data_IF_691213414336
#
_entry.id   IF_691213414336
#
_cell.length_a   1.000
_cell.length_b   1.000
_cell.length_c   1.000
_cell.angle_alpha   90.00
_cell.angle_beta   90.00
_cell.angle_gamma   90.00
#
_symmetry.space_group_name_H-M   'P 1'
#
loop_
_entity.id
_entity.type
_entity.pdbx_description
1 polymer ?
#
# COMPACT_ATOMS: atom_id res chain seq x y z
N UNK A 1 11.34 -5.87 -15.05
CA UNK A 1 10.15 -4.82 -14.63
C UNK A 1 9.55 -6.16 -14.54
N UNK A 2 8.55 -7.13 -13.95
CA UNK A 2 7.30 -7.68 -14.00
C UNK A 2 6.23 -7.95 -13.64
N UNK A 3 5.27 -7.46 -14.22
CA UNK A 3 3.64 -7.38 -13.19
C UNK A 3 3.50 -8.23 -12.78
N UNK A 4 2.54 -8.37 -11.39
CA UNK A 4 2.40 -9.42 -10.61
C UNK A 4 1.15 -9.62 -10.79
N UNK A 5 0.94 -10.93 -11.34
CA UNK A 5 -0.42 -11.41 -10.53
C UNK A 5 -1.49 -11.36 -9.42
N UNK A 6 -0.71 -10.59 -8.86
CA UNK A 6 -1.31 -10.09 -7.28
C UNK A 6 -1.41 -9.01 -6.82
N UNK A 7 -2.68 -8.93 -5.83
CA UNK A 7 -2.69 -7.83 -5.14
C UNK A 7 -2.20 -7.80 -4.05
N UNK A 8 -1.99 -6.30 -3.26
CA UNK A 8 -1.51 -5.91 -2.16
C UNK A 8 -2.32 -5.03 -1.61
N UNK A 9 -2.89 -5.67 -0.25
CA UNK A 9 -3.80 -5.14 0.91
C UNK A 9 -3.40 -4.23 1.42
N UNK A 10 -3.28 -3.01 2.12
CA UNK A 10 -2.48 -2.79 3.03
C UNK A 10 -3.98 -1.94 4.33
N UNK A 11 -3.64 -2.59 5.31
CA UNK A 11 -4.42 -2.15 6.72
C UNK A 11 -4.03 -1.42 7.07
N UNK A 12 -4.35 0.02 7.68
CA UNK A 12 -4.26 0.97 7.82
C UNK A 12 -4.93 1.23 9.25
N UNK A 13 -4.04 0.60 10.38
CA UNK A 13 -5.13 1.00 11.64
C UNK A 13 -5.92 2.28 12.18
N UNK A 14 -7.28 1.95 12.55
CA UNK A 14 -8.24 3.20 13.00
C UNK A 14 -8.52 3.50 14.53
N UNK A 15 -8.54 4.52 15.03
CA UNK A 15 -9.06 4.56 16.33
C UNK A 15 -9.86 3.72 16.65
N UNK A 16 -10.90 2.62 16.16
CA UNK A 16 -11.19 1.65 16.46
C UNK A 16 -10.70 0.59 17.12
N UNK A 17 -9.24 0.20 16.43
CA UNK A 17 -8.67 -0.69 16.32
C UNK A 17 -7.72 -0.63 17.81
N UNK A 18 -7.30 0.72 17.99
CA UNK A 18 -6.85 1.42 18.81
C UNK A 18 -7.21 0.80 20.47
N UNK A 19 -8.64 1.25 20.36
CA UNK A 19 -9.68 1.47 21.61
C UNK A 19 -9.86 -0.49 21.92
N UNK A 20 -9.85 -1.19 20.22
CA UNK A 20 -9.95 -2.73 20.54
C UNK A 20 -8.52 -3.28 21.41
N UNK A 21 -7.73 -3.06 20.97
CA UNK A 21 -6.20 -3.49 22.01
C UNK A 21 -6.22 -2.53 23.13
N UNK A 22 -6.97 -1.59 23.60
CA UNK A 22 -6.78 -0.75 24.79
C UNK A 22 -7.66 -1.76 25.98
N UNK A 23 -8.90 -2.33 25.14
CA UNK A 23 -9.77 -3.38 25.98
C UNK A 23 -9.12 -4.76 26.02
N UNK A 24 -8.11 -5.67 25.33
CA UNK A 24 -7.62 -6.51 25.23
C UNK A 24 -6.65 -6.61 26.46
N UNK A 25 -6.27 -5.27 26.83
CA UNK A 25 -4.89 -5.38 27.81
C UNK A 25 -4.93 -3.97 28.44
N UNK A 26 -6.07 -3.85 29.24
CA UNK A 26 -6.06 -2.55 30.06
C UNK A 26 -4.27 -1.60 30.49
N UNK A 27 -3.81 -2.61 31.14
CA UNK A 27 -2.37 -1.84 31.79
C UNK A 27 -1.23 -2.14 30.49
N UNK A 28 -1.33 -2.25 29.50
CA UNK A 28 -0.38 -2.36 28.23
C UNK A 28 0.01 -0.68 27.89
N UNK A 29 0.97 -0.05 27.68
CA UNK A 29 1.27 0.96 27.23
C UNK A 29 1.16 0.81 25.81
N UNK A 30 0.03 1.22 25.16
CA UNK A 30 -0.07 1.09 23.92
C UNK A 30 0.26 2.62 23.09
N UNK A 31 1.15 2.30 21.86
CA UNK A 31 1.25 4.01 21.07
C UNK A 31 0.22 4.28 21.15
N UNK A 32 0.78 5.87 20.73
CA UNK A 32 -0.32 6.63 19.83
C UNK A 32 -0.65 6.14 18.08
N UNK A 33 -2.13 6.63 17.83
CA UNK A 33 -2.38 5.85 16.58
C UNK A 33 -1.63 6.12 15.55
N UNK A 34 -0.93 7.51 15.70
CA UNK A 34 -0.07 7.93 14.27
C UNK A 34 1.41 7.20 13.91
N UNK A 35 1.74 6.39 15.54
CA UNK A 35 2.45 5.44 15.70
C UNK A 35 2.56 4.23 15.07
N UNK A 36 1.01 3.49 15.04
CA UNK A 36 0.72 2.82 14.84
C UNK A 36 0.41 2.30 13.07
N UNK A 37 0.60 3.92 13.15
CA UNK A 37 0.20 4.13 11.12
C UNK A 37 1.48 3.85 10.23
N UNK A 38 2.62 4.33 11.04
CA UNK A 38 4.30 4.78 10.31
C UNK A 38 4.66 3.68 9.33
N UNK A 39 4.20 2.23 9.78
CA UNK A 39 4.64 0.87 9.21
C UNK A 39 3.50 0.15 8.86
N UNK A 40 2.54 0.17 8.30
CA UNK A 40 1.50 -0.61 8.33
C UNK A 40 1.59 -1.88 7.19
N UNK A 41 1.00 -2.95 7.86
CA UNK A 41 1.30 -4.35 7.68
C UNK A 41 0.31 -3.84 6.09
N UNK A 42 1.30 -4.77 5.05
CA UNK A 42 0.58 -5.14 3.90
C UNK A 42 0.89 -7.10 3.60
N UNK A 43 -0.44 -7.17 2.60
CA UNK A 43 -1.33 -8.61 2.96
C UNK A 43 -1.16 -8.98 1.38
N UNK A 44 -0.24 -10.08 0.89
CA UNK A 44 -0.43 -10.31 -0.72
C UNK A 44 -1.22 -11.28 -1.00
N UNK A 45 -2.45 -10.91 -1.67
CA UNK A 45 -3.47 -11.99 -2.28
C UNK A 45 -3.18 -12.61 -4.18
N UNK A 46 -3.99 -12.91 -4.18
CA UNK A 46 -4.47 -13.22 -5.49
C UNK A 46 -4.99 -12.18 -6.36
N UNK A 47 -4.56 -11.80 -7.23
CA UNK A 47 -5.73 -10.35 -8.06
C UNK A 47 -6.63 -11.16 -8.68
N UNK A 48 -7.85 -10.40 -7.77
CA UNK A 48 -8.85 -10.71 -8.17
C UNK A 48 -9.79 -10.14 -9.56
N UNK A 49 -10.99 -10.43 -10.19
CA UNK A 49 -11.51 -9.62 -10.91
C UNK A 49 -12.57 -8.59 -10.46
N UNK A 50 -12.81 -8.87 -9.56
CA UNK A 50 -13.41 -7.18 -8.51
C UNK A 50 -13.30 -7.01 -7.73
N UNK A 51 -13.78 -5.84 -6.87
CA UNK A 51 -13.49 -5.55 -5.63
C UNK A 51 -14.58 -6.52 -4.67
N UNK A 52 -15.47 -6.87 -5.10
CA UNK A 52 -16.21 -8.01 -4.29
C UNK A 52 -15.51 -9.25 -3.98
N UNK A 53 -14.95 -9.74 -4.95
CA UNK A 53 -14.37 -11.01 -4.99
C UNK A 53 -12.85 -10.69 -4.08
N UNK A 54 -12.55 -9.16 -3.92
CA UNK A 54 -10.97 -8.88 -3.21
C UNK A 54 -11.98 -9.62 -1.75
N UNK A 55 -12.84 -8.54 -1.53
CA UNK A 55 -13.57 -8.44 -0.21
C UNK A 55 -13.42 -10.19 0.18
N UNK A 56 -14.27 -10.88 -0.91
CA UNK A 56 -15.03 -12.30 -0.29
C UNK A 56 -13.37 -13.13 0.02
N UNK A 57 -12.33 -12.96 -0.51
CA UNK A 57 -10.69 -13.49 -0.04
C UNK A 57 -10.23 -12.60 0.85
N UNK A 58 -10.41 -11.81 1.18
CA UNK A 58 -10.53 -10.64 2.83
C UNK A 58 -11.15 -11.19 3.99
N UNK A 59 -12.48 -11.22 3.68
CA UNK A 59 -13.05 -12.05 4.59
C UNK A 59 -12.61 -13.54 4.75
N UNK A 60 -11.97 -14.97 3.65
CA UNK A 60 -11.52 -15.95 4.13
C UNK A 60 -10.05 -15.77 5.10
N UNK A 61 -9.66 -14.85 5.03
CA UNK A 61 -8.44 -14.79 5.79
C UNK A 61 -8.76 -13.22 6.96
N UNK A 62 -9.46 -12.63 7.11
CA UNK A 62 -9.67 -11.85 8.41
C UNK A 62 -9.15 -12.35 9.87
N UNK A 63 -9.38 -13.38 10.03
CA UNK A 63 -9.22 -14.02 11.55
C UNK A 63 -7.33 -14.16 11.64
N UNK A 64 -7.13 -14.77 10.68
CA UNK A 64 -5.62 -14.20 10.25
C UNK A 64 -4.64 -13.07 10.35
N UNK A 65 -5.38 -12.26 9.59
CA UNK A 65 -4.81 -11.01 9.65
C UNK A 65 -4.88 -10.76 10.54
N UNK A 66 -6.37 -10.38 11.77
CA UNK A 66 -6.46 -9.56 12.68
C UNK A 66 -5.54 -10.23 13.67
N UNK A 67 -5.40 -11.37 13.66
CA UNK A 67 -4.67 -12.24 14.70
C UNK A 67 -3.10 -11.68 14.41
N UNK A 68 -3.06 -11.61 13.24
CA UNK A 68 -1.41 -11.05 12.99
C UNK A 68 -0.94 -9.25 13.80
N UNK A 69 -2.22 -8.22 13.34
CA UNK A 69 -2.38 -7.47 13.93
C UNK A 69 -1.79 -7.11 15.14
N UNK A 70 -2.90 -7.98 16.20
CA UNK A 70 -3.09 -8.02 17.44
C UNK A 70 -1.67 -8.11 17.89
N UNK A 71 -0.83 -9.52 17.60
CA UNK A 71 0.98 -9.85 17.68
C UNK A 71 1.13 -8.90 17.81
N UNK A 72 1.17 -8.23 16.72
CA UNK A 72 2.39 -7.37 16.20
C UNK A 72 2.11 -6.24 17.61
N UNK A 73 1.32 -5.95 18.26
CA UNK A 73 1.29 -4.80 19.20
C UNK A 73 1.21 -5.53 20.80
N UNK A 74 0.99 -6.53 20.88
CA UNK A 74 0.52 -7.34 22.45
C UNK A 74 1.10 -8.27 22.32
N UNK A 75 2.48 -8.69 21.89
CA UNK A 75 3.40 -9.64 21.27
C UNK A 75 2.30 -11.22 21.39
N UNK A 76 3.00 -12.29 21.44
CA UNK A 76 2.78 -13.47 21.57
C UNK A 76 1.27 -13.86 22.76
N UNK A 77 1.73 -13.30 23.41
CA UNK A 77 0.64 -13.15 25.06
C UNK A 77 -0.57 -12.79 24.64
N UNK A 78 -1.10 -12.36 23.52
CA UNK A 78 -1.96 -11.80 23.51
C UNK A 78 -2.72 -13.63 23.38
N UNK A 79 -3.74 -13.68 24.33
CA UNK A 79 -4.60 -14.95 24.89
C UNK A 79 -6.00 -15.08 24.65
N UNK A 80 -6.41 -14.25 24.00
CA UNK A 80 -8.06 -14.08 24.15
C UNK A 80 -8.56 -14.75 23.10
N UNK A 81 -9.74 -15.59 22.84
CA UNK A 81 -10.63 -16.24 22.01
C UNK A 81 -10.55 -14.86 21.17
N UNK A 82 -10.05 -14.60 19.84
CA UNK A 82 -10.49 -13.20 18.99
C UNK A 82 -12.37 -13.82 18.42
N UNK A 83 -13.46 -13.68 19.16
CA UNK A 83 -14.34 -13.74 18.75
C UNK A 83 -14.54 -12.49 18.36
N UNK A 84 -13.98 -11.87 17.23
CA UNK A 84 -14.15 -10.99 16.37
C UNK A 84 -15.34 -11.24 15.34
N UNK A 85 -15.89 -10.70 14.71
CA UNK A 85 -17.00 -11.44 13.51
C UNK A 85 -16.00 -10.25 12.22
N UNK A 86 -16.09 -10.37 10.78
CA UNK A 86 -15.89 -9.46 9.80
C UNK A 86 -16.01 -8.14 10.35
N UNK A 87 -17.00 -7.82 10.41
CA UNK A 87 -17.38 -6.50 10.61
C UNK A 87 -16.79 -5.65 11.46
N UNK A 88 -16.42 -6.26 12.63
CA UNK A 88 -15.78 -5.98 13.88
C UNK A 88 -13.81 -5.53 12.99
N UNK A 89 -13.73 -6.20 12.47
CA UNK A 89 -12.38 -6.35 11.21
C UNK A 89 -12.41 -5.34 10.66
N UNK A 90 -13.48 -5.00 9.33
CA UNK A 90 -13.67 -3.71 8.59
C UNK A 90 -13.65 -2.84 9.87
N UNK A 91 -14.00 -2.42 10.59
CA UNK A 91 -14.40 -1.04 11.17
C UNK A 91 -13.17 -1.10 12.09
N UNK A 92 -11.94 -2.03 12.17
CA UNK A 92 -10.57 -1.65 13.12
C UNK A 92 -9.52 -1.24 11.96
N UNK A 93 -9.52 -1.35 10.45
CA UNK A 93 -8.56 -1.07 9.58
C UNK A 93 -9.41 -0.42 8.42
N UNK A 94 -8.83 0.64 7.96
CA UNK A 94 -8.70 1.13 6.61
C UNK A 94 -8.34 0.30 5.78
N UNK A 95 -8.53 -0.37 4.51
CA UNK A 95 -8.29 -0.74 3.45
C UNK A 95 -7.57 0.27 2.28
N UNK A 96 -6.20 -0.04 1.94
CA UNK A 96 -6.05 0.34 0.61
C UNK A 96 -5.29 -0.53 -0.45
N UNK A 97 -5.91 -0.37 -1.50
CA UNK A 97 -5.57 -1.86 -2.35
C UNK A 97 -4.74 -1.29 -3.54
N UNK A 98 -3.67 -2.06 -3.80
CA UNK A 98 -2.38 -1.85 -4.79
C UNK A 98 -2.34 -2.72 -5.91
N UNK A 99 -2.66 -2.98 -6.67
CA UNK A 99 -2.66 -4.09 -8.54
C UNK A 99 -1.47 -3.58 -9.07
N UNK A 100 -0.94 -2.43 -9.24
CA UNK A 100 -0.02 -2.24 -10.13
C UNK A 100 1.77 -2.11 -8.77
N UNK A 101 2.01 -3.58 -9.18
CA UNK A 101 3.03 -4.51 -8.26
C UNK A 101 4.11 -4.52 -9.49
N UNK A 102 5.29 -3.66 -8.97
CA UNK A 102 6.81 -4.09 -9.76
C UNK A 102 7.56 -4.29 -8.65
N UNK A 103 7.76 -5.89 -9.65
CA UNK A 103 9.04 -7.11 -8.45
C UNK A 103 10.01 -6.25 -8.90
N UNK A 104 10.99 -6.00 -7.90
CA UNK A 104 12.59 -6.58 -8.36
C UNK A 104 13.04 -7.80 -8.08
N UNK A 105 12.36 -8.83 -6.75
CA UNK A 105 13.12 -9.76 -6.72
C UNK A 105 12.73 -11.00 -7.52
N UNK A 106 13.01 -12.08 -7.59
CA UNK A 106 12.78 -13.15 -8.56
C UNK A 106 11.51 -13.16 -8.08
N UNK A 107 10.56 -13.49 -7.22
CA UNK A 107 9.27 -13.81 -6.84
C UNK A 107 8.74 -12.94 -5.43
N UNK A 108 7.36 -13.00 -5.47
CA UNK A 108 6.53 -11.99 -4.60
C UNK A 108 6.99 -13.09 -3.65
N UNK A 109 6.86 -14.19 -3.39
CA UNK A 109 6.45 -15.11 -2.15
C UNK A 109 8.19 -15.51 -1.09
N UNK A 110 8.83 -14.83 -1.91
CA UNK A 110 10.38 -14.37 -1.08
C UNK A 110 10.32 -13.24 -0.73
N UNK A 111 9.74 -12.41 -0.71
CA UNK A 111 9.55 -10.52 -0.98
C UNK A 111 9.16 -10.65 0.92
N UNK A 112 9.86 -9.78 1.75
CA UNK A 112 9.08 -8.83 3.01
C UNK A 112 9.05 -7.68 3.32
N UNK A 113 9.20 -6.68 2.25
CA UNK A 113 9.27 -5.69 2.34
C UNK A 113 9.01 -5.27 0.90
N UNK A 114 8.38 -3.77 0.91
CA UNK A 114 7.69 -3.31 -0.22
C UNK A 114 7.70 -1.48 0.04
N UNK A 115 8.04 -0.65 -1.19
CA UNK A 115 7.93 0.38 -1.32
C UNK A 115 6.99 0.97 -1.77
N UNK A 116 5.75 2.03 -1.51
CA UNK A 116 4.78 2.03 -1.85
C UNK A 116 5.07 4.02 -3.05
N UNK A 117 5.36 4.27 -3.92
CA UNK A 117 5.61 5.31 -4.88
C UNK A 117 4.06 5.97 -4.69
N UNK A 118 3.72 6.69 -4.19
CA UNK A 118 2.92 7.86 -3.59
C UNK A 118 2.51 9.05 -4.90
N UNK A 119 1.97 9.32 -5.43
CA UNK A 119 2.06 10.51 -6.46
C UNK A 119 1.58 11.53 -5.44
N UNK A 120 2.53 12.54 -5.23
CA UNK A 120 1.85 14.14 -4.38
C UNK A 120 1.14 14.94 -5.49
N UNK A 121 0.27 15.74 -5.06
CA UNK A 121 -0.61 16.68 -5.28
C UNK A 121 0.38 17.33 -6.25
N UNK A 122 1.64 17.90 -6.59
CA UNK A 122 2.43 18.50 -7.59
C UNK A 122 2.28 17.72 -9.05
N UNK A 123 2.07 16.46 -8.74
CA UNK A 123 2.09 15.45 -9.94
C UNK A 123 0.52 15.35 -10.62
N UNK A 124 -0.34 15.31 -9.68
CA UNK A 124 -1.72 15.16 -9.93
C UNK A 124 -1.97 16.88 -10.81
N UNK A 125 -1.87 17.68 -10.19
CA UNK A 125 -1.69 19.02 -10.33
C UNK A 125 -1.18 19.18 -11.84
N UNK A 126 -0.21 19.10 -12.10
CA UNK A 126 0.18 19.02 -13.34
C UNK A 126 -0.53 17.54 -14.33
N UNK A 127 -0.80 16.43 -14.08
CA UNK A 127 -2.11 15.99 -14.82
C UNK A 127 -3.39 16.31 -14.81
N UNK A 128 -3.88 17.17 -14.14
CA UNK A 128 -5.04 17.97 -14.63
C UNK A 128 -4.61 19.15 -15.10
N UNK A 129 -3.69 19.98 -15.35
CA UNK A 129 -3.22 21.16 -16.26
C UNK A 129 -3.00 20.31 -17.89
N UNK A 130 -2.47 19.26 -17.63
CA UNK A 130 -1.75 18.58 -19.13
C UNK A 130 -3.19 17.69 -19.93
N UNK A 131 -4.52 17.59 -18.94
CA UNK A 131 -5.55 17.68 -19.47
C UNK A 131 -6.09 18.55 -19.65
N UNK A 132 -6.66 19.41 -18.85
CA UNK A 132 -7.64 20.24 -19.37
C UNK A 132 -7.24 21.36 -20.46
N UNK A 133 -6.20 21.05 -21.38
CA UNK A 133 -6.19 21.21 -22.61
C UNK A 133 -7.43 20.62 -23.75
N UNK A 134 -7.75 19.43 -23.44
CA UNK A 134 -9.09 18.99 -23.95
C UNK A 134 -10.53 18.63 -23.20
N UNK A 135 -11.35 20.00 -23.70
CA UNK A 135 -12.34 20.36 -23.53
C UNK A 135 -13.60 19.66 -22.39
N UNK A 136 -14.30 20.41 -21.82
CA UNK A 136 -15.53 20.57 -21.33
C UNK A 136 -16.65 19.57 -20.94
N UNK A 137 -15.99 18.21 -20.47
CA UNK A 137 -17.19 17.57 -19.71
C UNK A 137 -16.32 16.86 -18.36
N UNK A 138 -14.82 16.96 -17.93
CA UNK A 138 -14.33 16.47 -17.22
C UNK A 138 -14.75 16.86 -15.85
N UNK A 139 -14.58 17.52 -14.73
CA UNK A 139 -14.43 17.81 -13.55
C UNK A 139 -14.89 16.85 -12.71
N UNK A 140 -16.00 16.24 -13.05
CA UNK A 140 -16.07 14.97 -12.06
C UNK A 140 -15.88 14.05 -11.71
N UNK A 141 -15.82 13.65 -13.65
CA UNK A 141 -14.55 11.97 -13.92
C UNK A 141 -13.43 12.07 -13.79
N UNK A 142 -12.70 13.54 -13.63
CA UNK A 142 -11.29 13.37 -13.21
C UNK A 142 -11.30 13.09 -11.77
N UNK A 143 -12.07 13.91 -10.65
CA UNK A 143 -11.50 13.59 -9.61
C UNK A 143 -11.76 12.11 -8.96
N UNK A 144 -12.95 11.62 -9.67
CA UNK A 144 -12.60 10.15 -9.48
C UNK A 144 -11.66 9.19 -9.60
N UNK A 145 -11.36 9.46 -11.23
CA UNK A 145 -9.81 8.91 -12.13
C UNK A 145 -8.49 9.40 -10.78
N UNK A 146 -7.94 10.52 -10.38
CA UNK A 146 -7.30 11.05 -9.92
C UNK A 146 -6.75 10.89 -8.25
N UNK A 147 -8.29 10.58 -7.26
CA UNK A 147 -8.21 9.90 -6.15
C UNK A 147 -8.04 8.12 -6.39
N UNK A 148 -8.68 7.75 -7.42
CA UNK A 148 -7.78 6.02 -7.69
C UNK A 148 -6.28 6.08 -7.73
N UNK A 149 -5.99 6.99 -8.83
CA UNK A 149 -4.44 7.21 -8.67
C UNK A 149 -3.54 7.47 -7.39
N UNK A 150 -4.57 7.95 -6.56
CA UNK A 150 -3.57 8.13 -4.99
C UNK A 150 -3.90 7.05 -4.37
N UNK A 151 -5.20 6.43 -4.17
CA UNK A 151 -5.47 4.91 -3.42
C UNK A 151 -4.57 4.14 -4.01
N UNK A 152 -4.49 3.70 -5.41
CA UNK A 152 -3.60 2.70 -6.23
C UNK A 152 -2.31 2.92 -6.47
N UNK A 153 -1.11 3.42 -5.54
CA UNK A 153 0.00 4.21 -5.96
C UNK A 153 0.58 2.97 -6.15
N UNK A 154 2.06 2.83 -7.04
CA UNK A 154 2.87 1.55 -7.71
C UNK A 154 3.52 1.08 -6.13
N UNK A 155 3.24 -0.14 -6.07
CA UNK A 155 4.41 -1.22 -5.34
C UNK A 155 5.25 -1.72 -6.03
N UNK A 156 6.58 -1.28 -4.95
CA UNK A 156 8.16 -1.57 -6.05
C UNK A 156 8.31 -2.54 -4.78
N UNK A 157 8.19 -3.94 -5.19
CA UNK A 157 9.02 -5.29 -3.77
C UNK A 157 10.17 -5.22 -4.38
N UNK A 158 10.87 -5.20 -2.89
CA UNK A 158 12.81 -5.23 -3.11
C UNK A 158 12.82 -5.56 -1.67
N UNK A 159 13.32 -6.56 -1.45
CA UNK A 159 13.95 -6.85 -0.03
C UNK A 159 15.24 -5.61 0.37
N UNK A 160 15.42 -5.63 1.85
CA UNK A 160 16.52 -4.55 2.01
C UNK A 160 16.87 -4.98 3.11
N UNK A 161 18.52 -5.29 3.10
CA UNK A 161 19.02 -5.41 3.84
C UNK A 161 19.29 -4.80 5.45
N UNK A 162 19.03 -3.54 4.96
CA UNK A 162 18.95 -2.27 5.92
C UNK A 162 17.79 -1.39 5.07
N UNK A 163 16.95 -0.52 6.21
CA UNK A 163 16.24 1.08 5.79
C UNK A 163 16.86 1.69 5.24
N UNK A 164 18.35 1.89 5.92
CA UNK A 164 19.52 2.90 5.24
C UNK A 164 19.91 2.82 4.20
N UNK A 165 19.50 1.84 2.91
CA UNK A 165 19.97 1.01 1.69
C UNK A 165 18.75 1.71 0.92
N UNK A 166 17.39 2.01 1.17
CA UNK A 166 16.25 2.05 0.67
C UNK A 166 16.59 3.60 -0.11
N UNK A 167 16.79 5.05 0.59
CA UNK A 167 17.56 5.90 0.30
C UNK A 167 18.28 6.14 -0.94
N UNK A 168 19.29 5.23 -0.87
CA UNK A 168 20.48 5.32 -1.91
C UNK A 168 19.94 4.34 -3.37
N UNK A 169 19.12 3.47 -2.97
CA UNK A 169 18.61 2.81 -3.73
C UNK A 169 17.53 3.55 -4.66
N UNK A 170 16.56 4.54 -3.94
CA UNK A 170 15.58 5.23 -4.78
C UNK A 170 16.89 6.44 -5.31
N UNK A 171 17.43 7.21 -5.05
CA UNK A 171 18.51 7.89 -5.90
C UNK A 171 19.27 7.00 -6.79
N UNK A 172 19.40 5.96 -7.08
CA UNK A 172 20.01 5.45 -7.88
C UNK A 172 19.16 5.06 -9.13
N UNK A 173 17.91 4.97 -8.58
CA UNK A 173 17.16 4.14 -9.67
C UNK A 173 15.38 5.17 -9.63
N UNK A 174 15.70 6.30 -9.73
CA UNK A 174 14.67 7.37 -9.69
C UNK A 174 14.30 7.34 -11.33
N UNK A 175 14.84 7.32 -12.49
CA UNK A 175 14.13 7.00 -13.96
C UNK A 175 13.59 6.02 -13.66
N UNK A 176 13.93 4.63 -13.89
CA UNK A 176 13.27 3.78 -13.72
C UNK A 176 11.44 3.55 -12.98
N UNK A 177 11.92 3.68 -12.00
CA UNK A 177 10.60 3.91 -10.99
C UNK A 177 9.64 5.07 -11.28
N UNK A 178 10.55 6.16 -11.48
CA UNK A 178 9.23 6.90 -12.39
C UNK A 178 8.49 6.55 -13.86
N UNK A 179 9.60 5.85 -14.42
CA UNK A 179 8.89 5.19 -15.89
C UNK A 179 8.11 4.26 -15.55
N UNK A 180 7.88 3.43 -14.35
CA UNK A 180 6.99 2.77 -14.00
C UNK A 180 5.86 3.40 -13.24
N UNK A 181 5.86 4.34 -12.67
CA UNK A 181 4.85 4.85 -11.65
C UNK A 181 4.15 5.63 -13.21
N UNK A 182 4.78 6.31 -13.85
CA UNK A 182 4.23 7.27 -14.77
C UNK A 182 3.45 5.88 -16.24
N UNK A 183 3.74 5.04 -16.63
CA UNK A 183 3.19 4.26 -17.53
C UNK A 183 1.78 3.48 -17.20
N UNK A 184 1.16 3.68 -15.74
CA UNK A 184 0.32 4.04 -15.52
C UNK A 184 -0.88 4.56 -15.10
N UNK A 185 -0.47 5.54 -15.36
CA UNK A 185 -1.44 7.24 -15.13
C UNK A 185 -1.15 7.72 -16.72
N UNK A 186 -0.39 7.50 -17.63
CA UNK A 186 -0.26 8.01 -18.84
C UNK A 186 0.25 7.07 -19.70
N UNK A 187 -0.20 6.59 -20.93
CA UNK A 187 0.28 5.81 -22.00
C UNK A 187 1.47 6.21 -22.97
N UNK A 188 1.18 7.85 -23.12
CA UNK A 188 2.18 8.76 -23.99
C UNK A 188 3.66 8.91 -23.14
N UNK A 189 4.48 8.68 -23.19
CA UNK A 189 5.90 8.95 -22.35
C UNK A 189 6.42 10.20 -23.35
N UNK A 190 5.97 10.44 -24.27
CA UNK A 190 6.40 11.98 -24.77
C UNK A 190 5.62 13.24 -23.98
N UNK A 191 4.45 13.27 -23.05
CA UNK A 191 3.75 14.04 -22.98
C UNK A 191 4.12 13.90 -21.01
N UNK A 192 5.02 12.64 -20.26
CA UNK A 192 5.36 13.03 -19.27
C UNK A 192 6.69 14.29 -18.59
N UNK A 193 5.88 14.31 -17.40
CA UNK A 193 6.84 15.49 -16.85
C UNK A 193 8.41 15.35 -16.98
N UNK A 194 9.63 15.81 -17.17
CA UNK A 194 10.80 15.63 -17.38
C UNK A 194 11.24 15.92 -15.88
N UNK A 195 12.35 14.73 -15.47
CA UNK A 195 12.69 14.23 -14.52
C UNK A 195 14.52 14.21 -14.71
N UNK A 196 14.72 15.33 -14.50
CA UNK A 196 16.47 15.14 -14.48
C UNK A 196 17.07 15.11 -13.13
N UNK A 197 16.61 14.70 -12.34
CA UNK A 197 16.77 14.74 -11.12
C UNK A 197 16.35 14.06 -9.94
N UNK A 198 16.89 13.59 -9.22
CA UNK A 198 16.39 12.61 -7.72
C UNK A 198 14.94 13.86 -6.59
N UNK A 199 16.09 14.99 -6.71
CA UNK A 199 14.84 16.31 -6.21
C UNK A 199 13.19 16.68 -7.07
N UNK A 200 13.34 16.60 -8.54
CA UNK A 200 12.47 16.46 -9.63
C UNK A 200 11.57 15.27 -8.79
N UNK A 201 11.94 14.23 -8.90
CA UNK A 201 11.35 13.28 -8.78
C UNK A 201 10.61 13.15 -7.22
N UNK A 202 11.49 13.77 -6.20
CA UNK A 202 10.87 13.93 -5.15
C UNK A 202 9.57 14.54 -5.00
N UNK A 203 9.36 15.70 -5.63
CA UNK A 203 8.51 16.67 -5.75
C UNK A 203 6.95 16.02 -6.54
N UNK A 204 7.09 15.24 -7.26
CA UNK A 204 6.26 14.41 -7.61
C UNK A 204 5.62 12.94 -6.96
N UNK A 205 6.85 12.21 -6.35
CA UNK A 205 6.49 11.50 -5.52
C UNK A 205 6.63 11.00 -4.15
N UNK A 206 5.98 10.76 -3.30
CA UNK A 206 6.60 10.21 -2.00
C UNK A 206 6.97 9.38 -1.68
N UNK A 207 7.41 8.26 -1.31
CA UNK A 207 7.96 6.84 -0.70
C UNK A 207 7.93 6.58 0.52
N UNK A 208 7.12 5.57 0.84
CA UNK A 208 6.23 4.99 2.07
C UNK A 208 6.90 3.75 2.07
N UNK A 209 7.48 3.18 2.96
CA UNK A 209 8.21 1.84 3.52
C UNK A 209 6.98 1.30 4.32
N UNK A 210 7.22 0.02 3.53
CA UNK A 210 6.44 -1.15 3.77
C UNK A 210 7.42 -2.42 4.23
N UNK A 211 7.80 -2.77 5.99
CA UNK A 211 8.63 -3.51 6.41
C UNK A 211 7.87 -4.75 6.60
N UNK A 212 6.48 -4.53 6.63
CA UNK A 212 5.85 -6.24 6.80
C UNK A 212 5.03 -6.43 5.55
N UNK A 213 5.78 -7.20 4.61
CA UNK A 213 4.46 -7.55 3.49
C UNK A 213 4.70 -9.36 3.83
N UNK A 214 3.44 -9.67 4.10
CA UNK A 214 2.84 -10.95 4.52
C UNK A 214 2.07 -11.71 3.50
N UNK A 215 2.03 -12.92 3.27
CA UNK A 215 1.55 -13.78 1.97
C UNK A 215 0.39 -14.53 2.84
N UNK A 216 -0.57 -14.38 2.11
CA UNK A 216 -1.92 -14.94 2.89
C UNK A 216 -2.25 -16.36 1.65
N UNK A 217 -1.34 -16.25 0.74
CA UNK A 217 -1.31 -17.54 0.30
C UNK A 217 -0.34 -18.71 1.02
N UNK A 218 -0.35 -20.05 1.09
CA UNK A 218 0.18 -20.98 1.79
C UNK A 218 0.70 -20.75 3.15
N UNK A 219 -0.39 -21.21 4.22
CA UNK A 219 -0.49 -22.06 4.95
C UNK A 219 -0.82 -23.05 4.73
N UNK A 220 -0.19 -24.38 4.28
CA UNK A 220 -0.11 -25.98 4.50
C UNK A 220 -0.75 -25.99 6.13
N UNK A 221 -1.24 -26.44 6.40
CA UNK A 221 -1.51 -27.13 7.14
C UNK A 221 -1.11 -28.55 6.82
#
# INVERSE_FOLDING_TARGET
MRHSQHEIVILKPTAVFLSFLASQLPDTKLPDLRLLQIDNTAYVLQKQNSDDATLDEIEQHFSKMFRHEICRWLGDKARNEIETNFLDFLCCFKFELHNHIVLMEPSIETSHQLLLIRPRVALLDWIKESLEGQDDLSDVIEKVELSHLEENATALVRNFSNLTEIKPFIKDNYIPIFSAAMSRMSSIPAQWPSIDSYQTFSQYFAIEIHTQLIHLSHSRS
#
